data_IF_914438037859
#
_entry.id   IF_914438037859
#
_cell.length_a   1.000
_cell.length_b   1.000
_cell.length_c   1.000
_cell.angle_alpha   90.00
_cell.angle_beta   90.00
_cell.angle_gamma   90.00
#
_symmetry.space_group_name_H-M   'P 1'
#
loop_
_entity.id
_entity.type
_entity.pdbx_description
1 polymer ?
#
# COMPACT_ATOMS: atom_id res chain seq x y z
N UNK A 1 -7.12 4.63 -7.27
CA UNK A 1 -6.10 4.42 -8.99
C UNK A 1 -6.26 5.28 -9.38
N UNK A 2 -6.86 5.90 -9.96
CA UNK A 2 -7.06 6.96 -11.16
C UNK A 2 -6.07 8.38 -10.40
N UNK A 3 -6.47 8.28 -9.57
CA UNK A 3 -5.37 9.71 -8.93
C UNK A 3 -4.19 9.85 -8.39
N UNK A 4 -3.50 8.53 -8.87
CA UNK A 4 -2.05 8.13 -9.00
C UNK A 4 -1.86 8.10 -9.97
N UNK A 5 -2.64 7.90 -10.75
CA UNK A 5 -2.42 7.60 -12.49
C UNK A 5 -2.37 8.48 -13.04
N UNK A 6 -3.16 10.16 -12.60
CA UNK A 6 -3.30 11.12 -12.64
C UNK A 6 -2.33 11.69 -12.45
N UNK A 7 -1.98 11.60 -11.50
CA UNK A 7 -0.59 12.62 -10.80
C UNK A 7 0.67 11.80 -11.39
N UNK A 8 0.96 10.51 -12.04
CA UNK A 8 2.55 10.07 -12.53
C UNK A 8 2.20 10.78 -13.95
N UNK A 9 1.12 10.65 -14.44
CA UNK A 9 0.81 11.10 -15.69
C UNK A 9 1.38 13.23 -15.97
N UNK A 10 0.46 13.68 -15.20
CA UNK A 10 1.38 15.11 -15.14
C UNK A 10 2.73 15.28 -14.67
N UNK A 11 3.20 14.24 -14.05
CA UNK A 11 4.83 14.54 -13.42
C UNK A 11 5.48 14.06 -15.23
N UNK A 12 5.28 13.18 -16.13
CA UNK A 12 5.00 12.94 -17.25
C UNK A 12 6.52 11.58 -16.58
N UNK A 13 5.57 10.65 -15.67
CA UNK A 13 6.78 9.43 -15.46
C UNK A 13 5.78 8.38 -15.53
N UNK A 14 6.18 7.21 -16.58
CA UNK A 14 5.59 6.44 -16.76
C UNK A 14 5.57 5.30 -15.80
N UNK A 15 4.19 3.91 -16.29
CA UNK A 15 3.98 3.25 -15.24
C UNK A 15 3.99 2.36 -15.33
N UNK A 16 3.92 0.76 -15.16
CA UNK A 16 3.59 -0.42 -15.61
C UNK A 16 2.14 -0.96 -14.25
N UNK A 17 1.25 -1.61 -14.66
CA UNK A 17 0.72 -1.79 -13.66
C UNK A 17 0.88 -3.50 -13.01
N UNK A 18 0.95 -3.96 -12.23
CA UNK A 18 1.17 -5.33 -11.64
C UNK A 18 0.06 -5.75 -10.48
N UNK A 19 -0.02 -7.01 -11.47
CA UNK A 19 -0.89 -8.02 -10.70
C UNK A 19 -0.13 -8.43 -9.43
N UNK A 20 -1.25 -9.16 -8.52
CA UNK A 20 -0.48 -9.40 -7.20
C UNK A 20 0.00 -11.13 -7.24
N UNK A 21 0.16 -11.64 -8.18
CA UNK A 21 0.65 -12.95 -8.59
C UNK A 21 2.02 -12.45 -9.39
N UNK A 22 2.54 -11.20 -9.65
CA UNK A 22 3.87 -10.90 -9.83
C UNK A 22 4.66 -9.52 -9.18
N UNK A 23 4.18 -10.77 -7.82
CA UNK A 23 5.12 -10.08 -6.46
C UNK A 23 6.77 -10.53 -6.63
N UNK A 24 7.23 -11.24 -7.56
CA UNK A 24 8.56 -11.51 -8.15
C UNK A 24 8.87 -10.54 -9.15
N UNK A 25 8.24 -9.39 -9.73
CA UNK A 25 8.79 -8.46 -9.95
C UNK A 25 9.00 -7.34 -9.27
N UNK A 26 8.56 -6.91 -7.97
CA UNK A 26 8.89 -5.91 -7.61
C UNK A 26 10.35 -5.10 -7.02
N UNK A 27 11.58 -6.14 -7.26
CA UNK A 27 12.84 -5.81 -7.08
C UNK A 27 12.96 -5.05 -8.32
N UNK A 28 12.74 -4.93 -9.43
CA UNK A 28 12.73 -4.87 -10.86
C UNK A 28 12.17 -3.12 -10.80
N UNK A 29 11.36 -2.11 -9.76
CA UNK A 29 10.66 -1.15 -9.95
C UNK A 29 11.64 -0.44 -8.63
N UNK A 30 11.92 0.62 -8.49
CA UNK A 30 12.76 2.01 -8.00
C UNK A 30 11.49 2.41 -6.90
N UNK A 31 9.95 2.28 -7.35
CA UNK A 31 9.08 2.62 -6.60
C UNK A 31 7.57 1.77 -7.20
N UNK A 32 7.11 1.49 -5.73
CA UNK A 32 5.88 0.28 -6.25
C UNK A 32 4.76 1.46 -5.36
N UNK A 33 3.68 1.69 -6.13
CA UNK A 33 2.70 2.41 -5.54
C UNK A 33 1.52 1.26 -5.27
N UNK A 34 1.07 1.41 -4.42
CA UNK A 34 -0.14 0.69 -3.45
C UNK A 34 -1.49 1.02 -3.74
N UNK A 35 -2.48 1.29 -4.48
CA UNK A 35 -3.16 2.21 -4.11
C UNK A 35 -4.87 1.26 -4.13
N UNK A 36 -4.91 1.54 -2.52
CA UNK A 36 -6.50 1.40 -1.96
C UNK A 36 -6.67 -0.43 -2.41
N UNK A 37 -5.47 -1.13 -1.48
CA UNK A 37 -5.28 -2.93 -1.62
C UNK A 37 -5.65 -2.53 -0.54
N UNK A 38 -7.00 -2.83 -0.13
CA UNK A 38 -7.66 -3.50 0.90
C UNK A 38 -7.83 -4.69 1.30
N UNK A 39 -7.94 -6.00 0.59
CA UNK A 39 -7.79 -7.35 0.76
C UNK A 39 -6.83 -7.85 0.30
N UNK A 40 -5.78 -8.15 0.40
CA UNK A 40 -4.75 -8.92 0.22
C UNK A 40 -4.17 -10.07 1.14
N UNK A 41 -3.92 -11.22 0.15
CA UNK A 41 -2.96 -12.08 1.16
C UNK A 41 -1.84 -11.93 1.74
N UNK A 42 -1.68 -12.92 2.59
CA UNK A 42 -0.07 -12.80 3.94
C UNK A 42 0.88 -12.49 2.71
N UNK A 43 0.90 -13.74 1.85
CA UNK A 43 2.06 -13.48 1.37
C UNK A 43 2.43 -12.40 0.35
N UNK A 44 1.53 -11.89 -0.17
CA UNK A 44 1.93 -10.77 -0.94
C UNK A 44 1.96 -9.10 0.17
N UNK A 45 1.71 -9.02 1.19
CA UNK A 45 1.58 -8.20 2.38
C UNK A 45 3.43 -8.36 2.38
N UNK A 46 3.75 -9.46 2.77
CA UNK A 46 5.40 -9.86 3.14
C UNK A 46 5.92 -9.85 2.01
N UNK A 47 5.97 -9.79 0.82
CA UNK A 47 6.56 -9.34 -0.40
C UNK A 47 6.85 -7.97 -0.42
N UNK A 48 5.82 -7.03 -0.31
CA UNK A 48 5.92 -5.72 -0.55
C UNK A 48 6.64 -5.83 0.57
N UNK A 49 6.80 -6.08 2.29
CA UNK A 49 7.28 -5.43 3.39
C UNK A 49 8.82 -5.83 3.56
N UNK A 50 8.88 -7.12 2.39
CA UNK A 50 10.37 -7.44 2.20
C UNK A 50 11.20 -6.27 1.12
N UNK A 51 10.79 -5.93 -0.29
CA UNK A 51 10.81 -4.89 -0.46
C UNK A 51 11.16 -3.95 -0.41
N UNK A 52 10.58 -2.62 0.42
CA UNK A 52 10.76 -1.84 1.29
C UNK A 52 11.86 -2.18 2.53
N UNK A 53 12.52 -3.60 2.90
CA UNK A 53 13.37 -3.61 4.21
C UNK A 53 14.19 -3.56 3.13
N UNK A 54 14.66 -3.93 1.40
CA UNK A 54 15.62 -4.25 0.88
C UNK A 54 16.37 -2.86 0.11
N UNK A 55 15.35 -1.76 0.45
CA UNK A 55 15.89 -0.23 0.22
C UNK A 55 15.12 0.04 -1.08
N UNK A 56 13.64 -0.83 -1.27
CA UNK A 56 12.70 0.06 -2.70
C UNK A 56 11.74 0.95 -1.49
N UNK A 57 11.42 1.64 -2.49
CA UNK A 57 10.73 2.93 -1.72
C UNK A 57 9.02 2.59 -1.93
N UNK A 58 8.10 2.06 -0.92
CA UNK A 58 6.84 1.82 -0.80
C UNK A 58 6.10 2.44 -0.61
N UNK A 59 5.31 3.18 -1.44
CA UNK A 59 3.92 4.07 -1.44
C UNK A 59 2.73 3.31 -1.42
N UNK A 60 1.99 3.32 -0.15
CA UNK A 60 0.76 2.60 0.49
C UNK A 60 -0.06 4.32 0.14
N UNK A 61 -1.62 3.96 0.19
CA UNK A 61 -2.67 4.47 0.24
C UNK A 61 -3.58 4.43 1.68
N UNK A 62 -4.39 4.72 2.16
CA UNK A 62 -5.17 4.73 3.30
C UNK A 62 -5.71 3.21 3.14
N UNK A 63 -5.61 2.06 4.32
CA UNK A 63 -6.69 1.15 3.75
C UNK A 63 -6.21 0.12 3.60
N UNK A 64 -4.97 0.05 3.11
CA UNK A 64 -3.91 -0.80 2.45
C UNK A 64 -3.58 -1.81 3.51
N UNK A 65 -4.02 -3.28 3.36
CA UNK A 65 -3.65 -4.62 4.03
C UNK A 65 -4.77 -4.81 4.94
N UNK A 66 -5.62 -4.17 4.96
CA UNK A 66 -7.27 -4.28 6.02
C UNK A 66 -7.54 -5.42 6.09
N UNK A 67 -7.65 -6.08 5.24
CA UNK A 67 -8.59 -7.50 5.46
C UNK A 67 -7.89 -9.00 4.80
N UNK A 68 -8.33 -9.73 4.98
CA UNK A 68 -7.52 -11.27 4.36
C UNK A 68 -8.35 -11.23 2.54
N UNK A 69 -8.34 -12.22 1.95
CA UNK A 69 -9.07 -12.34 0.81
C UNK A 69 -10.63 -12.68 0.35
N UNK A 70 -10.50 -13.18 2.10
CA UNK A 70 -11.82 -13.73 2.01
C UNK A 70 -12.98 -12.47 3.07
N UNK A 71 -12.20 -11.30 2.82
CA UNK A 71 -12.80 -10.28 3.84
C UNK A 71 -12.72 -10.38 5.15
N UNK A 72 -11.75 -11.44 5.63
CA UNK A 72 -12.10 -11.01 7.34
C UNK A 72 -11.01 -9.64 7.91
N UNK A 73 -11.31 -9.47 8.81
CA UNK A 73 -10.50 -7.93 9.10
C UNK A 73 -9.18 -8.41 9.68
N UNK A 74 -7.82 -8.13 9.59
CA UNK A 74 -7.13 -8.91 10.37
C UNK A 74 -7.30 -8.25 11.85
N UNK A 75 -6.71 -9.07 12.81
CA UNK A 75 -6.76 -8.96 14.17
C UNK A 75 -5.79 -8.44 14.83
N UNK A 76 -4.98 -7.73 14.45
CA UNK A 76 -3.35 -7.14 14.68
C UNK A 76 -3.79 -5.23 14.55
N UNK A 77 -2.53 -5.30 14.80
CA UNK A 77 -2.20 -4.05 14.18
C UNK A 77 -2.40 -3.26 12.99
N UNK A 78 -2.86 -2.09 12.38
CA UNK A 78 -3.52 -2.01 11.38
C UNK A 78 -2.23 -1.18 10.80
N UNK A 79 -1.53 -1.04 9.42
CA UNK A 79 -2.12 -1.93 8.22
C UNK A 79 -0.91 -3.37 8.75
N UNK A 80 -1.72 -4.24 8.41
CA UNK A 80 -1.56 -5.85 8.76
C UNK A 80 -0.16 -6.03 8.25
N UNK A 81 0.79 -6.83 8.92
CA UNK A 81 2.00 -6.88 8.26
C UNK A 81 3.24 -5.71 8.03
N UNK A 82 2.35 -4.71 7.41
CA UNK A 82 3.10 -3.08 6.93
C UNK A 82 3.20 -2.27 7.81
N UNK A 83 2.80 -2.38 9.16
CA UNK A 83 2.79 -1.66 9.95
C UNK A 83 4.31 -1.22 10.34
N UNK A 84 4.96 -2.26 10.08
CA UNK A 84 6.46 -2.83 10.56
C UNK A 84 7.15 -1.89 9.55
N UNK A 85 6.68 -2.15 8.36
CA UNK A 85 7.64 -1.52 7.33
C UNK A 85 7.39 -0.16 7.45
N UNK A 86 6.00 0.22 7.40
CA UNK A 86 5.92 1.76 7.30
C UNK A 86 6.40 2.94 8.52
N UNK A 87 6.18 1.98 9.52
CA UNK A 87 6.84 2.59 11.22
C UNK A 87 5.55 2.96 11.60
N UNK A 88 4.84 3.36 11.41
CA UNK A 88 3.31 3.55 12.02
C UNK A 88 2.15 2.82 12.00
N UNK A 89 0.91 2.92 13.22
CA UNK A 89 0.00 2.28 12.91
C UNK A 89 -1.16 2.92 13.00
N UNK A 90 -2.29 2.69 13.21
CA UNK A 90 -3.63 3.15 13.19
C UNK A 90 -4.79 2.25 13.64
N UNK A 91 -5.44 2.30 14.51
CA UNK A 91 -6.77 1.99 15.57
C UNK A 91 -8.14 2.48 14.62
N UNK A 92 -8.28 4.14 14.75
CA UNK A 92 -9.78 5.04 14.36
C UNK A 92 -9.17 5.53 13.32
N UNK A 93 -10.40 6.00 12.50
CA UNK A 93 -10.49 6.59 11.54
C UNK A 93 -11.87 7.40 11.54
N UNK A 94 -11.69 9.03 10.76
CA UNK A 94 -13.00 9.62 10.67
C UNK A 94 -13.16 10.62 9.39
N UNK A 95 -14.20 10.71 8.71
CA UNK A 95 -14.19 11.84 7.76
C UNK A 95 -13.58 13.04 8.14
N UNK A 96 -12.90 13.96 7.74
CA UNK A 96 -12.75 15.22 8.22
C UNK A 96 -13.72 16.46 7.94
N UNK A 97 -14.18 17.21 8.98
CA UNK A 97 -15.63 17.68 8.93
C UNK A 97 -14.79 19.27 9.53
N UNK A 98 -15.14 20.14 8.93
CA UNK A 98 -14.12 21.28 8.35
C UNK A 98 -12.91 21.72 8.90
N UNK A 99 -11.95 20.72 8.89
CA UNK A 99 -10.73 20.61 9.26
C UNK A 99 -10.10 20.93 7.46
N UNK A 100 -8.31 21.74 8.12
CA UNK A 100 -6.99 21.69 7.42
C UNK A 100 -6.45 21.43 7.55
N UNK A 101 -5.30 20.23 7.05
CA UNK A 101 -3.94 20.20 7.28
C UNK A 101 -3.41 22.10 7.37
N UNK A 102 -2.87 22.12 8.30
CA UNK A 102 -1.87 23.42 8.90
C UNK A 102 -0.70 23.53 8.38
#
# INVERSE_FOLDING_TARGET
MRLFADALYDLNLEYDLLYSQQASLLSQYELIVVPALYSAADELLESLKDYARQGGCLLLSFKCGFTSPELTVAKDLQPHLLSEACGMHYDQFTLPRQVSLT
#
